data_IF_515762073571
#
_entry.id   IF_515762073571
#
_cell.length_a   1.000
_cell.length_b   1.000
_cell.length_c   1.000
_cell.angle_alpha   90.00
_cell.angle_beta   90.00
_cell.angle_gamma   90.00
#
_symmetry.space_group_name_H-M   'P 1'
#
loop_
_entity.id
_entity.type
_entity.pdbx_description
1 polymer ?
#
# COMPACT_ATOMS: atom_id res chain seq x y z
N UNK A 1 11.91 -9.62 -3.62
CA UNK A 1 10.86 -9.08 -2.49
C UNK A 1 9.59 -9.74 -2.61
N UNK A 2 8.95 -10.40 -1.99
CA UNK A 2 7.66 -11.41 -1.70
C UNK A 2 6.46 -10.56 -1.02
N UNK A 3 5.09 -10.96 -1.89
CA UNK A 3 3.83 -10.22 -0.98
C UNK A 3 3.50 -11.01 0.08
N UNK A 4 3.51 -10.74 1.24
CA UNK A 4 3.26 -10.74 2.09
C UNK A 4 2.05 -10.55 2.76
N UNK A 5 0.75 -10.66 3.43
CA UNK A 5 -0.15 -10.47 4.08
C UNK A 5 -0.21 -10.64 5.73
N UNK A 6 -0.20 -9.30 6.26
CA UNK A 6 0.84 -9.15 7.87
C UNK A 6 -0.78 -8.55 8.42
N UNK A 7 -1.01 -9.38 9.60
CA UNK A 7 -2.41 -8.67 10.47
C UNK A 7 -3.73 -8.32 9.20
N UNK A 8 -3.78 -8.95 8.20
CA UNK A 8 -4.67 -8.95 7.32
C UNK A 8 -4.44 -7.56 6.34
N UNK A 9 -2.85 -7.04 6.27
CA UNK A 9 -2.45 -6.19 5.51
C UNK A 9 -1.62 -6.17 4.41
N UNK A 10 -1.73 -6.58 3.02
CA UNK A 10 -1.09 -6.56 2.23
C UNK A 10 0.38 -5.53 2.23
N UNK A 11 1.70 -6.07 2.18
CA UNK A 11 3.11 -5.94 2.41
C UNK A 11 4.05 -5.84 1.31
N UNK A 12 4.97 -5.27 0.65
CA UNK A 12 5.89 -5.99 0.13
C UNK A 12 7.13 -6.18 1.45
N UNK A 13 7.61 -7.52 1.55
CA UNK A 13 9.00 -7.43 2.07
C UNK A 13 9.82 -8.15 1.78
N UNK A 14 11.06 -8.11 1.98
CA UNK A 14 12.73 -7.98 1.59
C UNK A 14 13.31 -9.23 1.85
N UNK A 15 14.33 -9.39 2.06
CA UNK A 15 15.54 -10.49 2.22
C UNK A 15 15.59 -10.13 4.18
N UNK A 16 15.51 -8.78 3.98
CA UNK A 16 16.33 -8.09 5.24
C UNK A 16 14.63 -8.29 6.37
N UNK A 17 14.36 -8.60 6.00
CA UNK A 17 12.80 -8.17 6.78
C UNK A 17 12.58 -6.88 6.69
N UNK A 18 12.38 -5.93 5.68
CA UNK A 18 12.09 -4.58 5.95
C UNK A 18 10.51 -4.84 5.19
N UNK A 19 9.50 -4.00 5.56
CA UNK A 19 8.19 -4.06 5.02
C UNK A 19 8.18 -2.50 4.36
N UNK A 20 7.59 -2.85 3.13
CA UNK A 20 7.13 -1.79 2.15
C UNK A 20 5.82 -1.78 1.69
N UNK A 21 5.29 -0.52 1.65
CA UNK A 21 3.84 -0.42 1.09
C UNK A 21 3.60 -1.28 0.04
N UNK A 22 2.54 -1.83 -0.29
CA UNK A 22 1.59 -2.69 -1.35
C UNK A 22 1.72 -1.59 -2.22
N UNK A 23 1.46 -1.98 -3.27
CA UNK A 23 1.55 -1.40 -4.62
C UNK A 23 1.18 -2.75 -5.75
N UNK A 24 0.76 -2.06 -6.53
CA UNK A 24 0.06 -3.10 -7.85
C UNK A 24 1.22 -3.44 -8.92
N UNK A 25 1.86 -2.03 -9.31
CA UNK A 25 3.27 -1.65 -10.12
C UNK A 25 4.72 -1.88 -9.38
N UNK A 26 4.55 -2.31 -8.03
CA UNK A 26 6.07 -1.97 -7.02
C UNK A 26 7.02 -1.00 -7.64
N UNK A 27 6.76 -0.04 -8.28
CA UNK A 27 7.28 1.13 -8.31
C UNK A 27 7.33 2.27 -7.13
N UNK A 28 8.02 2.85 -6.46
CA UNK A 28 8.36 3.98 -5.82
C UNK A 28 7.62 3.39 -4.08
N UNK A 29 8.06 2.29 -4.37
CA UNK A 29 7.91 1.43 -2.69
C UNK A 29 8.33 2.54 -1.78
N UNK A 30 7.56 2.71 -0.30
CA UNK A 30 7.74 3.29 0.62
C UNK A 30 8.12 2.11 1.68
N UNK A 31 9.19 2.31 2.00
CA UNK A 31 9.75 1.39 3.12
C UNK A 31 9.00 1.92 4.59
N UNK A 32 7.89 1.22 4.94
CA UNK A 32 7.33 1.73 6.37
C UNK A 32 7.35 1.18 7.62
N UNK A 33 8.41 -0.05 7.46
CA UNK A 33 8.86 -0.52 8.77
C UNK A 33 10.03 -1.64 8.48
N UNK A 34 9.59 -2.28 9.58
CA UNK A 34 10.56 -3.63 10.10
C UNK A 34 9.49 -4.80 10.23
N UNK A 35 9.56 -5.81 9.69
CA UNK A 35 8.69 -7.03 10.13
C UNK A 35 9.88 -8.06 11.25
N UNK A 36 8.99 -8.71 12.15
CA UNK A 36 9.82 -8.92 13.00
C UNK A 36 8.95 -10.19 13.45
N UNK A 37 9.57 -11.50 13.09
CA UNK A 37 9.61 -12.93 12.86
C UNK A 37 9.04 -13.31 14.34
N UNK A 38 9.80 -13.21 14.97
CA UNK A 38 10.07 -13.77 16.42
C UNK A 38 8.51 -14.03 16.92
N UNK A 39 8.03 -12.27 16.60
CA UNK A 39 6.45 -11.51 17.20
C UNK A 39 5.51 -12.07 16.38
N UNK A 40 5.52 -12.01 15.09
CA UNK A 40 4.75 -12.00 14.14
C UNK A 40 4.32 -10.88 14.16
N UNK A 41 5.07 -9.79 14.04
CA UNK A 41 4.51 -8.24 14.32
C UNK A 41 5.42 -7.22 13.50
N UNK A 42 4.55 -5.78 13.19
CA UNK A 42 5.09 -5.32 12.35
C UNK A 42 5.37 -4.18 13.33
N UNK A 43 7.28 -3.50 13.16
CA UNK A 43 8.02 -2.65 13.54
C UNK A 43 7.67 -1.57 12.19
N UNK A 44 6.50 -0.05 12.97
CA UNK A 44 6.49 0.72 11.65
C UNK A 44 7.82 1.95 12.32
N UNK A 45 8.20 2.36 11.29
CA UNK A 45 9.09 3.94 11.58
C UNK A 45 8.11 4.44 12.12
N UNK A 46 8.38 5.85 12.92
CA UNK A 46 8.15 6.93 13.52
C UNK A 46 6.87 7.49 12.67
N UNK A 47 7.93 8.00 11.57
CA UNK A 47 7.57 8.81 10.48
C UNK A 47 6.83 8.22 9.78
N UNK A 48 6.51 6.61 9.64
CA UNK A 48 5.48 5.79 8.66
C UNK A 48 3.94 7.12 7.89
N UNK A 49 3.48 7.53 8.88
CA UNK A 49 2.40 8.55 8.19
C UNK A 49 2.80 9.59 7.28
N UNK A 50 3.84 10.35 7.78
CA UNK A 50 4.62 11.70 6.85
C UNK A 50 4.73 10.61 5.66
N UNK A 51 5.81 9.85 5.43
CA UNK A 51 6.30 9.08 4.31
C UNK A 51 4.45 8.52 3.56
N UNK A 52 3.90 8.42 4.06
CA UNK A 52 2.52 7.76 3.50
C UNK A 52 1.87 9.30 3.33
N UNK A 53 2.22 9.68 3.96
CA UNK A 53 1.08 11.14 3.33
C UNK A 53 0.79 11.78 2.22
N UNK A 54 2.36 12.17 1.51
CA UNK A 54 2.38 12.33 0.56
C UNK A 54 1.90 12.15 -0.37
N UNK A 55 2.08 10.34 -0.71
CA UNK A 55 1.75 9.27 -1.88
C UNK A 55 0.17 9.80 -1.32
N UNK A 56 -0.42 9.36 -0.36
CA UNK A 56 -2.02 9.72 -0.49
C UNK A 56 -2.51 11.14 -0.69
N UNK A 57 -1.71 11.70 -1.06
CA UNK A 57 -1.93 13.65 -1.51
C UNK A 57 -2.31 13.57 -3.18
N UNK A 58 -1.15 12.63 -3.61
CA UNK A 58 -0.85 13.20 -4.59
C UNK A 58 -2.04 11.75 -5.11
N UNK A 59 -2.46 10.84 -4.65
CA UNK A 59 -3.15 9.82 -5.49
C UNK A 59 -4.71 10.59 -4.78
N UNK A 60 -5.18 11.03 -4.05
CA UNK A 60 -6.38 11.55 -4.27
C UNK A 60 -6.31 13.17 -4.85
N UNK A 61 -5.46 13.58 -5.26
CA UNK A 61 -5.10 14.57 -6.08
C UNK A 61 -5.38 14.23 -7.70
N UNK A 62 -5.09 13.01 -8.04
CA UNK A 62 -5.05 12.41 -9.46
C UNK A 62 -6.11 11.56 -9.45
N UNK A 63 -6.63 11.66 -8.16
CA UNK A 63 -8.58 10.98 -8.63
C UNK A 63 -8.91 11.88 -9.06
N UNK A 64 -8.52 12.23 -10.38
CA UNK A 64 -9.84 13.02 -11.43
C UNK A 64 -11.09 11.81 -11.58
N UNK A 65 -12.26 12.53 -10.63
CA UNK A 65 -13.59 11.72 -10.82
C UNK A 65 -13.42 10.60 -11.64
N UNK A 66 -13.48 9.48 -11.01
CA UNK A 66 -13.84 8.24 -11.42
C UNK A 66 -15.38 8.05 -11.24
N UNK A 67 -15.98 9.04 -12.72
CA UNK A 67 -17.37 9.17 -12.44
C UNK A 67 -18.03 7.79 -12.58
N UNK A 68 -18.59 6.95 -11.69
CA UNK A 68 -18.77 5.69 -11.91
C UNK A 68 -20.10 6.00 -13.13
N UNK A 69 -19.38 5.11 -14.72
CA UNK A 69 -19.78 5.38 -15.79
C UNK A 69 -20.81 4.20 -15.37
N UNK A 70 -22.42 4.63 -15.20
CA UNK A 70 -23.00 3.89 -15.21
C UNK A 70 -23.34 3.14 -16.19
N UNK A 71 -23.64 1.65 -16.18
CA UNK A 71 -23.89 0.81 -17.14
C UNK A 71 -25.39 0.98 -17.57
N UNK A 72 -25.49 1.89 -18.23
CA UNK A 72 -26.61 2.73 -18.55
C UNK A 72 -26.64 0.45 -19.64
N UNK A 73 -27.40 -0.41 -19.10
CA UNK A 73 -27.90 -1.66 -20.02
C UNK A 73 -28.90 -1.24 -20.39
N UNK A 74 -28.42 -1.05 -21.78
CA UNK A 74 -29.72 -0.97 -22.98
C UNK A 74 -30.64 -2.10 -23.09
N UNK A 75 -31.77 -2.35 -22.27
CA UNK A 75 -32.54 -3.30 -22.54
C UNK A 75 -33.62 -3.04 -23.66
N UNK A 76 -33.41 -3.84 -24.76
CA UNK A 76 -33.82 -3.63 -26.05
C UNK A 76 -35.18 -4.15 -26.03
#
# INVERSE_FOLDING_TARGET
>A
MQKEVIEGLPYWKDKSNNIYCFEPDKKNLIVLGTYNPEKDTIALKDNWKELYQSKLDDYRKNLKNRERKENKLETK
#
